data_IF_629653984396
#
_entry.id   IF_629653984396
#
_cell.length_a   1.000
_cell.length_b   1.000
_cell.length_c   1.000
_cell.angle_alpha   90.00
_cell.angle_beta   90.00
_cell.angle_gamma   90.00
#
_symmetry.space_group_name_H-M   'P 1'
#
loop_
_entity.id
_entity.type
_entity.pdbx_description
1 polymer ?
#
# COMPACT_ATOMS: atom_id res chain seq x y z
N UNK A 1 -14.97 -40.62 -3.74
CA UNK A 1 -15.22 -39.23 -4.05
C UNK A 1 -13.93 -38.70 -3.81
N UNK A 2 -12.33 -38.94 -4.57
CA UNK A 2 -11.45 -38.20 -4.05
C UNK A 2 -11.27 -36.81 -3.74
N UNK A 3 -11.04 -36.71 -3.12
CA UNK A 3 -10.71 -34.99 -2.27
C UNK A 3 -9.61 -34.59 -3.06
N UNK A 4 -9.53 -33.28 -3.47
CA UNK A 4 -7.76 -33.06 -4.03
C UNK A 4 -7.15 -33.08 -2.83
N UNK A 5 -5.65 -33.17 -3.18
CA UNK A 5 -4.65 -32.84 -2.13
C UNK A 5 -4.44 -31.75 -1.52
N UNK A 6 -4.98 -30.63 -2.22
CA UNK A 6 -5.10 -29.04 -1.77
C UNK A 6 -6.29 -28.92 -0.90
N UNK A 7 -7.92 -29.65 -1.16
CA UNK A 7 -8.64 -29.89 -0.15
C UNK A 7 -8.31 -30.85 0.92
N UNK A 8 -7.30 -31.70 0.98
CA UNK A 8 -7.16 -32.54 2.13
C UNK A 8 -6.43 -31.96 3.09
N UNK A 9 -5.59 -30.82 2.56
CA UNK A 9 -4.48 -29.95 3.24
C UNK A 9 -5.54 -28.50 3.97
N UNK A 10 -6.15 -28.19 2.93
CA UNK A 10 -6.54 -26.99 3.64
C UNK A 10 -7.80 -27.15 4.78
N UNK A 11 -8.15 -28.77 4.85
CA UNK A 11 -8.99 -29.19 6.08
C UNK A 11 -8.07 -30.02 6.96
N UNK A 12 -7.07 -29.82 6.66
CA UNK A 12 -5.85 -30.23 8.06
C UNK A 12 -5.74 -28.87 8.59
N UNK A 13 -5.43 -27.87 7.58
CA UNK A 13 -5.18 -26.26 8.38
C UNK A 13 -5.80 -26.10 8.84
N UNK A 14 -7.75 -26.22 9.06
CA UNK A 14 -9.07 -25.88 9.47
C UNK A 14 -9.28 -26.61 10.68
N UNK A 15 -8.34 -28.20 10.61
CA UNK A 15 -8.42 -28.68 11.84
C UNK A 15 -7.76 -28.60 12.67
N UNK A 16 -6.32 -27.74 12.32
CA UNK A 16 -5.01 -27.45 13.22
C UNK A 16 -5.38 -26.56 14.48
N UNK A 17 -4.79 -27.07 15.70
CA UNK A 17 -4.64 -26.35 16.90
C UNK A 17 -3.25 -25.51 16.97
N UNK A 18 -3.77 -24.36 18.05
CA UNK A 18 -2.31 -23.38 18.36
C UNK A 18 -1.37 -23.43 19.19
N UNK A 19 -1.47 -25.38 18.83
CA UNK A 19 0.27 -25.91 19.35
C UNK A 19 0.62 -26.80 17.86
N UNK A 20 -0.20 -26.98 16.95
CA UNK A 20 0.54 -27.17 16.07
C UNK A 20 1.41 -25.79 15.11
N UNK A 21 0.01 -24.87 14.97
CA UNK A 21 0.68 -23.81 13.80
C UNK A 21 -0.09 -22.69 14.20
N UNK A 22 0.75 -21.63 14.63
CA UNK A 22 0.69 -20.17 14.61
C UNK A 22 -0.68 -19.89 13.63
N UNK A 23 -1.39 -18.64 14.26
CA UNK A 23 -2.69 -18.07 13.07
C UNK A 23 -1.59 -17.38 11.90
N UNK A 24 -0.59 -17.32 12.00
CA UNK A 24 0.66 -16.30 11.06
C UNK A 24 0.38 -17.44 10.15
N UNK A 25 1.05 -18.43 10.77
CA UNK A 25 1.90 -19.68 9.68
C UNK A 25 0.61 -20.65 8.72
N UNK A 26 -0.53 -20.86 9.40
CA UNK A 26 -1.95 -20.67 8.79
C UNK A 26 -2.65 -19.83 7.87
N UNK A 27 -2.16 -18.91 8.08
CA UNK A 27 -2.35 -17.54 6.93
C UNK A 27 -1.74 -17.76 6.06
N UNK A 28 -0.32 -18.07 6.36
CA UNK A 28 0.38 -18.18 4.79
C UNK A 28 0.31 -19.46 4.07
N UNK A 29 0.31 -20.53 4.69
CA UNK A 29 0.00 -21.48 4.27
C UNK A 29 -1.42 -21.75 3.31
N UNK A 30 -2.32 -20.44 3.95
CA UNK A 30 -3.59 -20.78 3.09
C UNK A 30 -3.20 -19.86 2.22
N UNK A 31 -2.58 -18.85 2.18
CA UNK A 31 -2.27 -17.65 0.92
C UNK A 31 -1.20 -18.69 0.17
N UNK A 32 -0.58 -19.24 0.03
CA UNK A 32 0.23 -19.90 -0.49
C UNK A 32 -0.40 -20.99 -1.71
N UNK A 33 -1.35 -21.68 -0.81
CA UNK A 33 -2.53 -22.75 -1.52
C UNK A 33 -3.23 -21.89 -3.03
N UNK A 34 -3.58 -20.38 -2.33
CA UNK A 34 -4.46 -19.65 -3.37
C UNK A 34 -3.79 -19.02 -4.49
N UNK A 35 -2.22 -18.85 -4.01
CA UNK A 35 -1.61 -18.62 -5.10
C UNK A 35 -1.84 -18.75 -6.47
N UNK A 36 -2.02 -20.23 -6.47
CA UNK A 36 -2.47 -20.91 -8.29
C UNK A 36 -3.84 -19.99 -8.94
N UNK A 37 -4.91 -19.23 -8.10
CA UNK A 37 -5.88 -19.06 -8.72
C UNK A 37 -5.60 -17.43 -9.19
N UNK A 38 -4.41 -16.71 -8.31
CA UNK A 38 -4.16 -15.86 -8.51
C UNK A 38 -3.32 -15.37 -9.93
N UNK A 39 -3.64 -14.19 -11.45
CA UNK A 39 -3.14 -13.70 -12.09
C UNK A 39 -2.38 -12.38 -11.43
N UNK A 40 -1.33 -11.74 -12.18
CA UNK A 40 -0.65 -10.68 -12.43
C UNK A 40 -1.72 -9.31 -12.53
N UNK A 41 -2.58 -8.96 -12.66
CA UNK A 41 -3.72 -8.31 -13.16
C UNK A 41 -4.18 -8.45 -11.50
N UNK A 42 -4.01 -9.42 -10.76
CA UNK A 42 -4.96 -9.55 -8.92
C UNK A 42 -3.88 -8.69 -8.28
N UNK A 43 -2.42 -8.71 -8.15
CA UNK A 43 -1.40 -8.31 -7.49
C UNK A 43 -0.80 -6.71 -7.96
N UNK A 44 -1.15 -6.43 -8.98
CA UNK A 44 -0.52 -5.61 -9.81
C UNK A 44 -0.90 -4.15 -9.59
N UNK A 45 -0.20 -3.54 -8.97
CA UNK A 45 -0.31 -1.39 -9.41
C UNK A 45 -0.70 -1.19 -10.43
N UNK A 46 -1.89 -0.66 -10.40
CA UNK A 46 -2.61 -0.52 -11.89
C UNK A 46 -1.67 0.83 -12.60
N UNK A 47 -2.31 1.22 -13.67
CA UNK A 47 -1.27 2.29 -14.57
C UNK A 47 -1.59 3.50 -13.69
N UNK A 48 -2.51 3.79 -13.14
CA UNK A 48 -2.79 5.21 -12.70
C UNK A 48 -2.05 5.41 -11.09
N UNK A 49 -1.55 4.28 -10.74
CA UNK A 49 -0.48 4.45 -9.45
C UNK A 49 0.93 4.08 -9.30
N UNK A 50 1.12 3.49 -10.99
CA UNK A 50 2.32 3.87 -11.26
C UNK A 50 3.73 4.94 -10.93
N UNK A 51 4.78 5.40 -10.43
CA UNK A 51 5.62 6.47 -10.17
C UNK A 51 6.50 6.33 -11.13
N UNK A 52 6.75 6.49 -12.40
CA UNK A 52 7.31 6.27 -13.04
C UNK A 52 8.46 8.09 -13.23
N UNK A 53 9.57 7.57 -14.23
CA UNK A 53 10.59 8.24 -15.05
C UNK A 53 10.55 8.26 -16.88
N UNK A 54 10.51 10.07 -16.61
CA UNK A 54 10.58 10.17 -18.41
C UNK A 54 12.00 10.02 -18.72
N UNK A 55 12.14 9.45 -19.58
CA UNK A 55 13.84 9.90 -20.46
C UNK A 55 14.73 11.24 -20.05
N UNK A 56 13.37 12.45 -20.28
CA UNK A 56 13.62 13.87 -20.31
C UNK A 56 13.76 14.35 -18.78
N UNK A 57 13.14 13.77 -18.07
CA UNK A 57 13.63 14.07 -16.86
C UNK A 57 14.90 14.53 -16.00
N UNK A 58 14.74 15.45 -15.23
CA UNK A 58 16.05 15.88 -14.93
C UNK A 58 16.34 15.00 -13.47
N UNK A 59 17.84 14.78 -13.36
CA UNK A 59 18.42 13.84 -11.79
C UNK A 59 18.02 14.44 -10.73
N UNK A 60 17.37 16.23 -10.64
CA UNK A 60 16.72 16.45 -9.22
C UNK A 60 15.64 15.50 -9.42
N UNK A 61 14.66 15.96 -10.59
CA UNK A 61 13.21 15.36 -10.18
C UNK A 61 13.09 13.93 -10.11
N UNK A 62 14.36 12.95 -10.85
CA UNK A 62 14.40 11.63 -10.17
C UNK A 62 14.98 11.21 -8.72
N UNK A 63 16.00 12.54 -8.39
CA UNK A 63 16.23 12.60 -7.16
C UNK A 63 15.20 12.38 -5.85
N UNK A 64 14.36 13.62 -6.47
CA UNK A 64 12.97 13.79 -5.28
C UNK A 64 11.73 12.30 -5.48
N UNK A 65 11.91 11.85 -6.65
CA UNK A 65 11.14 10.63 -6.71
C UNK A 65 11.08 9.40 -6.00
N UNK A 66 12.76 9.47 -5.72
CA UNK A 66 13.26 8.20 -5.60
C UNK A 66 12.93 8.35 -3.90
N UNK A 67 13.13 9.57 -3.39
CA UNK A 67 12.57 10.18 -1.72
C UNK A 67 11.46 9.92 -1.38
N UNK A 68 10.13 10.51 -2.44
CA UNK A 68 9.00 10.58 -2.61
C UNK A 68 8.37 9.47 -1.90
N UNK A 69 8.65 8.47 -3.39
CA UNK A 69 7.82 7.30 -3.47
C UNK A 69 8.37 6.28 -2.41
N UNK A 70 9.63 6.35 -1.85
CA UNK A 70 10.14 5.18 -1.44
C UNK A 70 10.22 3.75 -2.23
N UNK A 71 10.28 3.94 -3.48
CA UNK A 71 10.70 2.40 -3.98
C UNK A 71 12.59 2.38 -4.53
N UNK A 72 12.94 1.41 -4.40
CA UNK A 72 13.96 1.22 -4.98
C UNK A 72 14.46 0.97 -6.50
N UNK A 73 13.03 0.61 -7.21
CA UNK A 73 12.69 0.77 -8.86
C UNK A 73 11.83 1.58 -9.22
N UNK A 74 12.39 2.23 -10.28
CA UNK A 74 11.17 3.20 -11.21
C UNK A 74 11.77 2.64 -12.64
N UNK A 75 10.30 2.35 -13.68
CA UNK A 75 10.41 2.15 -14.37
C UNK A 75 10.67 3.75 -15.42
N UNK A 76 11.22 3.34 -16.34
CA UNK A 76 11.52 4.61 -17.51
C UNK A 76 10.63 4.75 -18.89
N UNK A 77 10.48 5.93 -19.05
CA UNK A 77 9.45 5.45 -20.22
C UNK A 77 9.83 6.83 -21.28
N UNK A 78 9.80 6.61 -22.65
CA UNK A 78 9.76 7.56 -23.22
C UNK A 78 8.51 8.07 -23.88
N UNK A 79 7.97 9.29 -23.83
CA UNK A 79 7.07 10.18 -24.29
C UNK A 79 5.58 9.76 -23.66
N UNK A 80 4.94 8.15 -23.27
CA UNK A 80 4.34 7.78 -22.12
C UNK A 80 4.37 6.35 -22.22
N UNK A 81 3.78 6.24 -20.92
CA UNK A 81 3.77 4.67 -20.02
C UNK A 81 3.60 3.93 -21.01
N UNK A 82 3.33 3.82 -22.15
CA UNK A 82 3.00 2.69 -23.59
C UNK A 82 4.19 2.92 -24.12
N UNK A 83 5.48 3.14 -23.81
CA UNK A 83 6.75 3.35 -24.56
C UNK A 83 8.12 3.05 -23.35
N UNK A 84 7.72 2.23 -22.83
CA UNK A 84 8.54 1.37 -21.79
C UNK A 84 10.12 1.80 -22.36
N UNK A 85 11.18 2.00 -22.13
CA UNK A 85 12.25 1.65 -21.98
C UNK A 85 13.15 0.27 -20.96
N UNK A 86 12.68 0.59 -20.02
CA UNK A 86 13.35 -0.18 -19.02
C UNK A 86 12.94 0.17 -17.49
N UNK A 87 13.82 0.23 -16.74
CA UNK A 87 14.01 0.56 -15.51
C UNK A 87 15.53 1.29 -14.96
N UNK A 88 14.87 2.16 -14.10
CA UNK A 88 16.24 2.69 -12.86
C UNK A 88 16.41 2.45 -11.54
N UNK A 89 17.27 1.33 -10.79
CA UNK A 89 17.20 1.68 -9.94
C UNK A 89 18.12 1.99 -8.82
N UNK A 90 17.34 2.57 -7.80
CA UNK A 90 18.06 3.62 -6.92
C UNK A 90 19.61 3.53 -6.23
N UNK A 91 20.57 2.49 -6.64
CA UNK A 91 22.23 2.10 -6.28
C UNK A 91 22.77 2.65 -7.53
N UNK A 92 21.90 2.05 -8.70
CA UNK A 92 22.94 2.91 -10.30
C UNK A 92 22.40 3.69 -9.98
N UNK A 93 22.00 4.37 -9.83
CA UNK A 93 21.30 6.22 -9.73
C UNK A 93 22.36 6.95 -9.09
N UNK A 94 22.33 6.22 -7.49
CA UNK A 94 23.23 6.73 -6.94
C UNK A 94 24.69 6.67 -7.48
N UNK A 95 25.41 5.51 -7.85
CA UNK A 95 26.60 5.32 -8.82
C UNK A 95 26.85 6.37 -9.28
N UNK A 96 25.51 6.82 -11.16
CA UNK A 96 25.68 7.65 -11.42
C UNK A 96 26.05 9.33 -10.85
N UNK A 97 25.72 9.39 -10.08
CA UNK A 97 25.34 10.73 -8.93
C UNK A 97 26.90 10.53 -8.46
N UNK A 98 28.00 9.78 -8.01
CA UNK A 98 29.17 9.65 -7.48
C UNK A 98 29.94 10.05 -8.50
N UNK A 99 29.89 9.13 -9.59
CA UNK A 99 30.55 9.34 -10.94
C UNK A 99 30.52 11.04 -11.83
N UNK A 100 29.21 11.70 -11.60
CA UNK A 100 29.15 12.74 -12.21
C UNK A 100 30.55 13.63 -11.22
N UNK A 101 29.62 13.50 -9.74
CA UNK A 101 30.57 14.47 -8.70
C UNK A 101 32.13 14.12 -9.11
N UNK A 102 32.42 13.28 -8.81
CA UNK A 102 33.97 12.87 -9.30
C UNK A 102 34.38 13.30 -10.40
N UNK A 103 34.28 13.11 -11.16
CA UNK A 103 34.20 13.99 -13.02
C UNK A 103 34.37 15.93 -12.80
N UNK A 104 32.84 15.86 -11.66
CA UNK A 104 33.13 17.65 -11.81
C UNK A 104 34.51 17.74 -10.60
N UNK A 105 34.58 17.20 -9.90
CA UNK A 105 36.26 17.67 -8.99
C UNK A 105 37.36 17.72 -10.12
N UNK A 106 37.69 16.59 -10.37
CA UNK A 106 38.78 16.60 -11.77
C UNK A 106 38.69 17.21 -12.57
N UNK A 107 37.67 18.08 -12.86
CA UNK A 107 37.53 19.73 -14.04
C UNK A 107 37.40 20.65 -13.01
N UNK A 108 38.19 20.78 -11.59
CA UNK A 108 38.27 21.57 -11.00
C UNK A 108 37.06 22.63 -10.44
N UNK A 109 35.77 21.68 -10.50
CA UNK A 109 34.38 22.52 -10.13
C UNK A 109 34.33 21.65 -8.57
N UNK A 110 34.22 22.81 -7.57
CA UNK A 110 34.42 22.70 -6.11
C UNK A 110 32.45 22.50 -5.64
N UNK A 111 32.35 21.62 -4.21
CA UNK A 111 31.23 22.14 -4.28
C UNK A 111 30.08 21.28 -4.61
N UNK A 112 28.48 21.98 -4.69
CA UNK A 112 27.38 21.12 -5.62
C UNK A 112 27.29 21.46 -6.31
N UNK A 113 28.01 22.58 -6.89
CA UNK A 113 28.15 22.52 -8.13
C UNK A 113 28.62 21.68 -9.11
N UNK A 114 29.37 20.73 -8.79
CA UNK A 114 30.34 19.68 -9.23
C UNK A 114 29.52 18.46 -10.40
N UNK A 115 27.87 18.61 -9.55
CA UNK A 115 26.88 17.62 -10.33
C UNK A 115 26.16 18.75 -11.15
N UNK A 116 25.64 18.68 -12.35
CA UNK A 116 24.48 19.26 -12.97
C UNK A 116 23.42 18.48 -12.66
N UNK A 117 22.70 18.52 -11.62
CA UNK A 117 21.22 18.10 -10.74
C UNK A 117 20.15 18.75 -12.55
N UNK A 118 20.49 19.32 -13.35
CA UNK A 118 19.28 20.10 -14.09
C UNK A 118 19.17 18.97 -15.30
N UNK A 119 20.06 18.11 -15.30
CA UNK A 119 20.86 17.14 -17.07
C UNK A 119 19.80 16.09 -17.15
N UNK A 120 19.31 15.68 -18.39
CA UNK A 120 18.59 15.07 -18.00
C UNK A 120 19.45 13.28 -17.72
N UNK A 121 18.56 12.23 -17.49
CA UNK A 121 18.49 10.73 -17.12
C UNK A 121 19.73 10.61 -18.32
N UNK A 122 21.13 10.09 -18.48
CA UNK A 122 22.24 9.21 -19.01
C UNK A 122 21.30 7.77 -19.10
N UNK A 123 20.49 7.79 -20.20
CA UNK A 123 19.82 6.16 -19.66
C UNK A 123 20.40 5.36 -20.18
N UNK A 124 21.32 5.27 -21.11
CA UNK A 124 22.56 4.04 -21.46
C UNK A 124 23.52 3.76 -20.44
N UNK A 125 23.71 4.55 -19.06
CA UNK A 125 24.30 4.35 -18.29
C UNK A 125 24.08 3.26 -17.29
N UNK A 126 22.80 3.92 -16.36
CA UNK A 126 22.17 3.29 -15.66
C UNK A 126 20.39 2.98 -15.99
N UNK A 127 19.98 2.62 -17.40
CA UNK A 127 18.98 1.73 -16.96
C UNK A 127 19.15 0.06 -17.55
N UNK A 128 18.12 -0.61 -16.60
CA UNK A 128 18.09 -1.66 -16.46
C UNK A 128 17.12 -2.44 -17.77
N UNK A 129 17.04 -3.32 -18.11
CA UNK A 129 16.00 -4.26 -19.07
C UNK A 129 14.77 -4.62 -17.86
N UNK A 130 13.93 -4.53 -18.10
CA UNK A 130 12.50 -4.86 -17.47
C UNK A 130 11.57 -5.50 -18.00
N UNK A 131 11.42 -6.96 -17.23
CA UNK A 131 10.36 -8.14 -17.50
C UNK A 131 8.87 -7.56 -18.42
N UNK A 132 8.58 -8.34 -19.53
CA UNK A 132 7.02 -8.11 -19.89
C UNK A 132 6.07 -8.74 -19.05
N UNK A 133 5.30 -8.80 -18.96
CA UNK A 133 4.22 -10.17 -18.88
C UNK A 133 2.46 -9.73 -19.23
N UNK A 134 2.09 -10.39 -19.50
CA UNK A 134 0.57 -10.27 -19.58
C UNK A 134 -0.42 -10.05 -18.25
N UNK A 135 -1.46 -9.48 -18.41
CA UNK A 135 -2.33 -9.39 -17.13
C UNK A 135 -2.80 -11.16 -16.55
N UNK A 136 -2.91 -11.16 -17.56
CA UNK A 136 -3.53 -12.86 -17.27
C UNK A 136 -2.71 -14.09 -17.25
N UNK A 137 -1.11 -13.57 -16.60
CA UNK A 137 -0.05 -14.55 -16.41
C UNK A 137 -0.74 -15.16 -15.03
N UNK A 138 -0.42 -16.46 -14.72
CA UNK A 138 -0.68 -16.76 -13.55
C UNK A 138 1.02 -16.66 -12.34
N UNK A 139 0.27 -15.87 -11.61
CA UNK A 139 1.47 -15.34 -10.30
C UNK A 139 2.34 -16.64 -9.84
N UNK A 140 2.47 -17.28 -9.79
CA UNK A 140 3.95 -18.51 -10.42
C UNK A 140 4.25 -18.90 -11.18
N UNK A 141 4.03 -18.59 -12.07
CA UNK A 141 5.11 -18.42 -13.15
C UNK A 141 5.38 -17.06 -13.49
N UNK A 142 4.92 -16.11 -13.20
CA UNK A 142 5.87 -14.35 -13.00
C UNK A 142 7.25 -15.03 -12.03
N UNK A 143 6.45 -15.82 -11.06
CA UNK A 143 7.84 -15.73 -9.44
C UNK A 143 8.95 -16.64 -10.21
N UNK A 144 8.49 -17.83 -11.06
CA UNK A 144 9.45 -18.76 -12.01
C UNK A 144 10.32 -17.40 -13.11
N UNK A 145 9.37 -16.97 -13.59
CA UNK A 145 10.37 -15.90 -14.65
C UNK A 145 11.00 -15.14 -13.69
N UNK A 146 10.35 -14.31 -12.88
CA UNK A 146 11.23 -13.20 -12.31
C UNK A 146 12.41 -13.79 -11.89
N UNK A 147 12.64 -15.06 -11.39
CA UNK A 147 14.25 -15.71 -10.42
C UNK A 147 14.90 -16.30 -11.60
N UNK A 148 14.42 -16.38 -12.80
CA UNK A 148 15.37 -17.03 -14.37
C UNK A 148 15.67 -15.77 -14.58
N UNK A 149 14.73 -14.91 -14.68
CA UNK A 149 15.76 -13.68 -15.55
C UNK A 149 16.25 -12.78 -14.31
N UNK A 150 16.26 -13.08 -12.91
CA UNK A 150 17.01 -12.38 -11.79
C UNK A 150 16.52 -10.68 -11.84
N UNK A 151 15.00 -10.37 -11.93
CA UNK A 151 14.40 -9.30 -11.98
C UNK A 151 13.07 -9.50 -10.74
N UNK A 152 13.30 -8.39 -10.46
CA UNK A 152 12.23 -8.27 -8.95
C UNK A 152 11.29 -7.48 -9.62
N UNK A 153 10.64 -6.72 -10.75
CA UNK A 153 10.08 -5.95 -11.18
C UNK A 153 9.74 -6.22 -12.98
N UNK A 154 8.22 -6.65 -13.07
CA UNK A 154 7.60 -6.45 -14.47
C UNK A 154 6.71 -5.11 -14.88
N UNK A 155 6.83 -5.30 -16.42
CA UNK A 155 5.78 -3.89 -16.56
C UNK A 155 4.60 -4.67 -16.96
N UNK A 156 3.35 -4.47 -16.79
CA UNK A 156 2.29 -5.52 -17.42
C UNK A 156 1.77 -4.13 -18.97
N UNK A 157 1.68 -5.66 -19.85
CA UNK A 157 1.32 -5.33 -20.68
C UNK A 157 -0.43 -5.79 -21.55
N UNK A 158 -0.91 -5.00 -21.98
CA UNK A 158 -2.45 -5.24 -22.25
C UNK A 158 -1.98 -5.93 -23.92
N UNK A 159 -3.17 -6.20 -24.34
CA UNK A 159 -3.33 -7.10 -25.76
C UNK A 159 -2.99 -6.11 -26.70
N UNK A 160 -3.04 -4.44 -26.69
CA UNK A 160 -2.74 -3.13 -27.43
C UNK A 160 -1.29 -2.77 -27.32
N UNK A 161 -0.53 -3.46 -26.49
CA UNK A 161 0.61 -2.82 -26.75
C UNK A 161 0.73 -2.39 -25.19
N UNK A 162 -0.56 -1.54 -24.54
CA UNK A 162 -0.46 -0.85 -23.81
C UNK A 162 0.14 -1.07 -21.82
N UNK A 163 0.87 0.03 -21.77
CA UNK A 163 1.35 -0.18 -20.54
C UNK A 163 -0.39 -0.74 -19.11
N UNK A 164 -0.90 -1.52 -18.99
CA UNK A 164 -1.63 -1.36 -17.98
C UNK A 164 -1.32 -1.57 -16.50
N UNK A 165 -0.14 -2.01 -15.99
CA UNK A 165 0.20 -2.01 -14.23
C UNK A 165 1.93 -2.33 -14.52
N UNK A 166 1.99 -2.37 -13.24
CA UNK A 166 3.56 -2.51 -12.62
C UNK A 166 3.17 -3.86 -11.80
N UNK A 167 4.42 -4.95 -11.69
CA UNK A 167 4.33 -5.65 -10.17
C UNK A 167 5.87 -5.93 -9.93
N UNK A 168 6.18 -6.21 -8.89
CA UNK A 168 7.03 -6.33 -8.27
C UNK A 168 6.96 -7.50 -7.62
N UNK A 169 8.15 -8.07 -7.03
CA UNK A 169 8.18 -9.69 -6.11
C UNK A 169 7.87 -9.56 -4.91
N UNK A 170 7.85 -8.23 -4.37
CA UNK A 170 7.31 -7.66 -3.42
C UNK A 170 6.00 -7.57 -2.94
N UNK A 171 5.21 -7.08 -4.16
CA UNK A 171 3.84 -7.22 -3.87
C UNK A 171 3.20 -8.52 -3.99
N UNK A 172 4.03 -9.46 -4.73
CA UNK A 172 3.35 -10.74 -5.14
C UNK A 172 3.86 -11.66 -3.41
N UNK A 173 5.20 -11.36 -2.57
CA UNK A 173 5.82 -11.51 -1.43
C UNK A 173 4.13 -11.05 -0.17
N UNK A 174 4.38 -9.72 -0.11
CA UNK A 174 2.90 -9.41 0.05
C UNK A 174 1.60 -9.89 0.31
N UNK A 175 1.24 -10.54 -0.89
CA UNK A 175 0.00 -11.35 -0.69
C UNK A 175 0.10 -13.03 -0.07
N UNK A 176 1.30 -13.27 -0.23
CA UNK A 176 1.74 -15.02 1.08
C UNK A 176 2.00 -14.53 2.21
N UNK A 177 2.81 -13.50 2.28
CA UNK A 177 2.98 -13.12 4.08
C UNK A 177 1.66 -12.56 5.12
N UNK A 178 0.89 -11.80 4.01
CA UNK A 178 -0.05 -10.71 3.99
C UNK A 178 0.45 -9.56 4.93
N UNK A 179 -0.19 -8.73 5.54
CA UNK A 179 0.03 -7.96 6.42
C UNK A 179 0.91 -8.60 7.62
N UNK A 180 2.22 -8.37 7.96
CA UNK A 180 3.28 -8.90 8.77
C UNK A 180 2.40 -7.75 9.89
N UNK A 181 1.73 -8.59 11.20
CA UNK A 181 1.13 -8.09 12.07
C UNK A 181 2.54 -8.71 13.01
N UNK A 182 3.23 -7.06 13.32
CA UNK A 182 4.28 -7.11 14.41
C UNK A 182 3.24 -8.58 15.85
N UNK A 183 4.67 -9.57 16.12
CA UNK A 183 4.27 -10.46 16.93
C UNK A 183 4.12 -9.90 17.88
N UNK A 184 3.75 -8.58 18.34
CA UNK A 184 3.44 -7.78 19.71
C UNK A 184 2.11 -7.19 19.55
N UNK A 185 1.58 -7.26 18.13
CA UNK A 185 0.06 -6.94 17.70
C UNK A 185 -0.90 -8.10 18.21
N UNK A 186 -0.38 -9.33 17.99
CA UNK A 186 -1.00 -10.63 18.48
C UNK A 186 -1.73 -10.37 20.33
N UNK A 187 -1.82 -9.21 20.69
CA UNK A 187 -1.96 -9.24 22.42
C UNK A 187 -2.58 -8.14 22.86
N UNK A 188 -2.77 -7.15 21.63
CA UNK A 188 -3.55 -6.00 21.66
C UNK A 188 -5.14 -5.74 21.20
N UNK A 189 -5.54 -6.42 22.10
CA UNK A 189 -7.02 -6.03 22.29
C UNK A 189 -7.09 -4.65 21.69
N UNK A 190 -8.14 -4.13 20.48
CA UNK A 190 -8.04 -2.97 20.02
C UNK A 190 -8.35 -1.76 21.05
N UNK A 191 -7.48 -1.46 21.12
CA UNK A 191 -7.36 -0.13 22.24
C UNK A 191 -8.70 1.05 21.80
N UNK A 192 -9.29 0.78 23.30
CA UNK A 192 -10.60 1.68 23.28
C UNK A 192 -9.81 2.96 24.71
N UNK A 193 -9.57 4.14 24.30
CA UNK A 193 -8.70 5.05 25.33
C UNK A 193 -9.91 5.99 25.55
N UNK A 194 -10.17 6.58 26.70
CA UNK A 194 -10.93 7.57 26.97
C UNK A 194 -9.88 8.78 27.56
N UNK A 195 -9.41 9.64 26.58
CA UNK A 195 -8.89 10.91 27.13
C UNK A 195 -9.26 11.72 27.68
N UNK A 196 -11.47 12.17 27.63
CA UNK A 196 -11.48 12.92 28.00
C UNK A 196 -13.63 12.75 28.62
N UNK A 197 -14.28 13.32 29.35
CA UNK A 197 -16.01 13.04 29.43
C UNK A 197 -16.37 12.47 28.02
N UNK A 198 -16.20 13.44 27.05
CA UNK A 198 -16.79 13.31 25.47
C UNK A 198 -15.71 12.40 24.68
N UNK A 199 -14.47 12.04 24.72
CA UNK A 199 -13.67 12.21 23.94
C UNK A 199 -13.00 10.68 24.25
N UNK A 200 -12.73 10.07 23.19
CA UNK A 200 -12.14 8.86 23.57
C UNK A 200 -11.29 8.65 22.06
N UNK A 201 -10.21 8.16 22.02
CA UNK A 201 -9.39 7.40 20.97
C UNK A 201 -9.35 5.78 20.62
N UNK A 202 -9.75 5.32 19.66
CA UNK A 202 -10.57 4.09 18.97
C UNK A 202 -9.55 3.38 17.84
N UNK A 203 -8.97 2.21 17.94
CA UNK A 203 -8.41 1.76 17.29
C UNK A 203 -9.51 1.52 15.72
N UNK A 204 -8.44 1.27 14.71
CA UNK A 204 -9.79 1.49 13.55
C UNK A 204 -10.24 -0.50 12.96
N UNK A 205 -9.60 -0.98 13.88
CA UNK A 205 -9.60 -2.36 14.15
C UNK A 205 -10.81 -2.90 14.86
N UNK A 206 -11.07 -2.08 16.29
CA UNK A 206 -11.87 -2.37 16.97
C UNK A 206 -13.35 -2.61 16.12
N UNK A 207 -14.15 -3.43 16.61
CA UNK A 207 -15.47 -4.01 16.79
C UNK A 207 -16.38 -2.44 17.06
N UNK A 208 -17.25 -2.14 16.25
CA UNK A 208 -18.38 -1.46 16.65
C UNK A 208 -19.04 -1.73 17.93
N UNK A 209 -19.29 -2.62 18.05
CA UNK A 209 -19.97 -3.46 19.36
C UNK A 209 -19.20 -2.90 20.34
N UNK A 210 -18.17 -3.13 20.40
CA UNK A 210 -16.39 -3.00 22.01
C UNK A 210 -16.90 -1.64 21.30
N UNK A 211 -16.81 -0.98 20.46
CA UNK A 211 -16.62 0.36 20.67
C UNK A 211 -17.94 1.26 21.61
N UNK A 212 -18.98 0.56 21.05
CA UNK A 212 -20.26 1.06 21.83
C UNK A 212 -20.64 0.62 23.16
N UNK A 213 -20.17 -0.50 23.73
CA UNK A 213 -19.65 -0.57 25.24
C UNK A 213 -18.74 -0.10 25.81
N UNK A 214 -17.84 0.71 24.74
CA UNK A 214 -16.91 1.26 25.83
C UNK A 214 -16.99 3.01 25.92
N UNK A 215 -17.89 3.27 24.90
CA UNK A 215 -17.78 4.61 24.80
C UNK A 215 -19.13 5.05 25.24
N UNK A 216 -20.41 4.43 25.41
CA UNK A 216 -21.70 4.23 25.58
C UNK A 216 -22.42 5.10 24.20
N UNK A 217 -21.35 5.29 23.30
CA UNK A 217 -22.41 6.15 22.09
C UNK A 217 -22.83 4.82 20.79
N UNK A 218 -23.81 4.85 20.50
CA UNK A 218 -24.70 4.13 19.51
C UNK A 218 -24.15 4.71 18.41
N UNK A 219 -23.22 3.52 17.87
CA UNK A 219 -22.20 3.49 16.19
C UNK A 219 -22.71 3.35 14.97
N UNK A 220 -24.09 2.75 15.25
CA UNK A 220 -25.05 1.78 14.33
C UNK A 220 -25.93 3.29 13.41
N UNK A 221 -25.69 3.30 12.21
CA UNK A 221 -25.85 4.23 11.52
C UNK A 221 -27.62 3.77 10.82
N UNK A 222 -27.76 2.86 10.45
CA UNK A 222 -28.86 1.94 9.91
C UNK A 222 -29.19 0.47 9.95
N UNK A 223 -29.91 0.13 9.48
CA UNK A 223 -30.41 -1.48 9.07
C UNK A 223 -29.26 -1.99 8.10
N UNK A 224 -28.35 -1.09 7.31
CA UNK A 224 -27.60 -1.28 6.16
C UNK A 224 -26.11 -1.39 6.76
N UNK A 225 -26.12 -0.89 7.67
CA UNK A 225 -24.65 -1.08 8.16
C UNK A 225 -24.05 -2.51 9.30
N UNK A 226 -25.15 -3.66 9.18
CA UNK A 226 -25.13 -4.65 9.59
C UNK A 226 -23.61 -5.51 9.20
N UNK A 227 -23.03 -5.51 8.29
CA UNK A 227 -21.68 -5.78 7.40
C UNK A 227 -21.01 -5.00 7.45
N UNK A 228 -20.99 -4.11 8.63
CA UNK A 228 -19.27 -3.41 8.78
C UNK A 228 -18.92 -3.65 9.87
N UNK A 229 -17.47 -4.43 10.07
CA UNK A 229 -16.87 -5.75 11.37
C UNK A 229 -15.98 -4.52 12.01
N UNK A 230 -15.52 -3.11 11.34
CA UNK A 230 -14.48 -2.26 11.96
C UNK A 230 -14.97 -1.40 12.11
N UNK A 231 -14.57 -0.34 13.07
CA UNK A 231 -14.86 1.00 13.05
C UNK A 231 -13.79 1.90 12.51
N UNK A 232 -13.15 1.56 11.55
CA UNK A 232 -12.00 2.22 10.36
C UNK A 232 -13.05 1.97 9.38
N UNK A 233 -13.31 0.66 8.89
CA UNK A 233 -14.49 0.69 8.18
C UNK A 233 -15.93 1.40 8.10
N UNK A 234 -16.30 1.53 9.22
CA UNK A 234 -17.32 1.92 9.72
C UNK A 234 -17.22 3.80 9.24
N UNK A 235 -16.19 4.34 9.76
CA UNK A 235 -15.91 5.86 9.20
C UNK A 235 -15.58 6.39 7.68
N UNK A 236 -15.00 5.01 6.90
CA UNK A 236 -14.79 5.44 5.71
C UNK A 236 -16.29 4.79 5.25
N UNK A 237 -16.91 4.03 5.14
CA UNK A 237 -18.41 4.37 4.72
C UNK A 237 -19.23 5.49 5.08
N UNK A 238 -19.35 6.07 6.19
CA UNK A 238 -19.72 7.31 6.49
C UNK A 238 -19.62 8.35 5.67
N UNK A 239 -18.18 8.60 5.46
CA UNK A 239 -17.07 9.37 4.62
C UNK A 239 -17.66 9.37 2.85
N UNK A 240 -17.52 7.58 2.34
CA UNK A 240 -17.67 7.45 1.63
C UNK A 240 -16.45 7.42 0.22
N UNK A 241 -15.49 7.82 1.27
CA UNK A 241 -13.83 7.26 0.80
C UNK A 241 -13.26 7.21 1.51
N UNK A 242 -11.90 6.85 1.80
CA UNK A 242 -10.94 6.80 2.75
C UNK A 242 -10.68 8.21 3.30
N UNK A 243 -10.43 8.74 4.71
CA UNK A 243 -10.21 10.01 4.81
C UNK A 243 -8.73 10.06 5.13
N UNK A 244 -8.96 11.37 4.71
CA UNK A 244 -7.02 11.72 5.18
C UNK A 244 -7.12 12.16 6.72
N UNK A 245 -5.82 11.89 7.24
CA UNK A 245 -5.27 12.34 8.80
C UNK A 245 -5.61 13.79 8.84
N UNK A 246 -6.56 14.08 9.78
CA UNK A 246 -7.49 15.35 10.41
C UNK A 246 -8.89 15.51 10.09
N UNK A 247 -9.49 14.62 8.63
CA UNK A 247 -10.31 14.59 8.40
C UNK A 247 -11.18 14.30 9.21
N UNK A 248 -12.67 15.57 9.43
CA UNK A 248 -13.58 15.19 10.18
C UNK A 248 -15.00 14.46 9.51
N UNK A 249 -15.39 13.62 10.22
CA UNK A 249 -16.48 12.78 9.48
C UNK A 249 -18.02 12.79 10.78
N UNK A 250 -18.75 13.44 10.21
CA UNK A 250 -19.89 13.26 11.42
C UNK A 250 -20.75 11.84 11.52
N UNK A 251 -20.42 11.20 12.68
CA UNK A 251 -21.49 10.28 12.93
C UNK A 251 -22.99 10.71 13.12
N UNK A 252 -23.04 11.64 13.56
CA UNK A 252 -24.55 12.19 14.35
C UNK A 252 -24.51 13.66 15.02
N UNK A 253 -26.02 14.35 14.86
CA UNK A 253 -26.11 15.45 15.38
C UNK A 253 -24.99 16.08 16.43
N UNK A 254 -24.36 15.01 17.30
CA UNK A 254 -24.01 15.08 18.82
C UNK A 254 -22.58 14.37 18.54
N UNK A 255 -22.16 13.61 17.65
CA UNK A 255 -20.84 13.29 17.48
C UNK A 255 -20.57 13.26 16.17
N UNK A 256 -18.82 13.33 16.26
CA UNK A 256 -18.27 13.38 15.18
C UNK A 256 -16.78 12.48 15.48
N UNK A 257 -16.12 11.66 14.26
CA UNK A 257 -15.02 10.99 14.15
C UNK A 257 -14.04 12.39 13.56
N UNK A 258 -12.76 12.35 14.72
CA UNK A 258 -11.38 12.43 13.65
C UNK A 258 -10.32 11.67 13.60
N UNK A 259 -10.08 11.48 12.35
CA UNK A 259 -9.03 10.68 11.86
C UNK A 259 -7.44 11.04 12.12
N UNK A 260 -7.22 10.40 13.00
CA UNK A 260 -5.58 10.52 13.67
C UNK A 260 -4.78 9.81 12.79
N UNK A 261 -4.65 8.73 11.98
CA UNK A 261 -3.77 7.93 11.30
C UNK A 261 -4.70 7.46 10.36
N UNK A 262 -4.28 6.91 8.70
CA UNK A 262 -4.69 6.63 7.79
C UNK A 262 -3.85 5.72 7.13
N UNK A 263 -3.77 4.64 6.42
CA UNK A 263 -2.56 4.24 5.58
C UNK A 263 -3.94 4.95 4.30
N UNK A 264 -3.37 3.44 3.42
CA UNK A 264 -3.52 3.64 1.66
C UNK A 264 -4.90 2.97 1.55
N UNK A 265 -4.99 2.23 2.46
CA UNK A 265 -6.77 1.02 1.98
C UNK A 265 -7.42 1.46 3.25
N UNK A 266 -7.15 1.95 4.33
CA UNK A 266 -7.65 1.72 5.92
C UNK A 266 -7.81 3.16 6.56
N UNK A 267 -8.90 3.04 7.03
CA UNK A 267 -8.40 4.46 8.70
C UNK A 267 -8.07 3.67 10.03
N UNK A 268 -6.74 3.34 10.06
CA UNK A 268 -6.09 3.00 11.36
C UNK A 268 -6.41 3.45 12.72
N UNK A 269 -6.95 4.79 12.87
CA UNK A 269 -6.67 5.35 14.05
C UNK A 269 -7.61 6.90 14.09
N UNK A 270 -8.79 6.82 14.77
CA UNK A 270 -9.96 7.82 14.84
C UNK A 270 -10.11 7.94 16.54
N UNK A 271 -10.55 9.33 16.93
CA UNK A 271 -11.19 10.34 18.38
C UNK A 271 -12.34 10.05 17.75
N UNK A 272 -12.96 10.23 18.92
CA UNK A 272 -14.43 10.05 19.10
C UNK A 272 -15.04 11.52 19.76
N UNK A 273 -15.37 12.31 19.40
CA UNK A 273 -15.54 13.66 19.95
C UNK A 273 -17.04 14.30 19.86
N UNK A 274 -17.53 14.80 21.07
CA UNK A 274 -18.76 15.44 21.20
C UNK A 274 -18.62 16.31 20.57
N UNK A 275 -19.89 16.81 19.37
CA UNK A 275 -19.96 18.22 19.04
C UNK A 275 -20.17 19.09 19.87
N UNK A 276 -19.15 20.71 19.49
CA UNK A 276 -20.36 21.88 20.86
C UNK A 276 -21.31 21.79 20.32
N UNK A 277 -22.09 22.57 21.38
CA UNK A 277 -23.41 22.61 20.97
C UNK A 277 -23.73 24.09 20.22
N UNK A 278 -24.18 24.36 19.13
CA UNK A 278 -24.22 25.54 18.49
C UNK A 278 -24.67 26.44 19.97
N UNK A 279 -24.05 27.26 20.34
CA UNK A 279 -24.70 28.32 20.88
C UNK A 279 -25.02 29.48 20.45
N UNK A 280 -26.42 29.33 20.58
CA UNK A 280 -27.45 30.13 19.58
C UNK A 280 -27.27 31.48 20.03
N UNK A 281 -26.72 32.15 18.70
CA UNK A 281 -26.46 33.48 18.75
C UNK A 281 -26.72 33.64 17.17
N UNK A 282 -26.86 32.70 15.97
CA UNK A 282 -27.02 32.96 15.29
C UNK A 282 -28.83 32.00 14.44
N UNK A 283 -29.48 32.73 15.05
CA UNK A 283 -30.69 33.10 14.46
C UNK A 283 -31.13 33.94 13.29
N UNK A 284 -31.20 34.01 12.42
CA UNK A 284 -31.85 35.01 11.74
C UNK A 284 -33.11 35.54 11.91
N UNK A 285 -32.86 36.70 11.72
CA UNK A 285 -34.45 37.79 12.29
C UNK A 285 -35.30 37.81 10.78
#
# INVERSE_FOLDING_TARGET
PHTSVREDIEDALEESTEGDLSAQERSMLRSVLGLHELRVRDVMVPRADITAVATTDSLAHILKLFRTAGHSRLPVYKDSLDAPQGMVHIRDFLELLARLYEKGVADGVVGHAAIDLSAPLPAHDVMREVLFVPPSMPVLDLLVRMQAERTHMALVIDEYGGTDGLVSIEDVMEVIVGDIEDEHDIDETPRIEKLAEDEYVIDGRAQPEQAIVATGVDLRLSDDAEDIETVGGLVATIAGHIPEKGEHVDLSLHWRFEVLDTDQRRVTRVRLIRKAEPTGEDAPA
#
